data_IF_691778490233
#
_entry.id   IF_691778490233
#
_cell.length_a   1.000
_cell.length_b   1.000
_cell.length_c   1.000
_cell.angle_alpha   90.00
_cell.angle_beta   90.00
_cell.angle_gamma   90.00
#
_symmetry.space_group_name_H-M   'P 1'
#
loop_
_entity.id
_entity.type
_entity.pdbx_description
1 polymer ?
#
# COMPACT_ATOMS: atom_id res chain seq x y z
N UNK A 1 -8.79 19.48 -50.73
CA UNK A 1 -8.67 18.37 -49.56
C UNK A 1 -8.76 18.82 -48.39
N UNK A 2 -8.75 18.70 -47.12
CA UNK A 2 -8.85 19.72 -45.84
C UNK A 2 -7.52 18.67 -45.23
N UNK A 3 -6.75 20.07 -44.39
CA UNK A 3 -5.46 19.33 -43.48
C UNK A 3 -6.54 18.87 -42.21
N UNK A 4 -5.99 17.92 -41.39
CA UNK A 4 -6.38 17.81 -40.51
C UNK A 4 -5.50 18.25 -39.40
N UNK A 5 -6.11 19.39 -38.22
CA UNK A 5 -5.19 19.78 -36.88
C UNK A 5 -4.54 18.74 -36.14
N UNK A 6 -3.36 18.92 -35.84
CA UNK A 6 -2.92 17.84 -34.43
C UNK A 6 -3.37 18.67 -33.94
N UNK A 7 -3.98 17.62 -33.14
CA UNK A 7 -4.81 18.47 -31.30
C UNK A 7 -3.46 18.32 -30.67
N UNK A 8 -2.82 19.63 -30.00
CA UNK A 8 -2.37 20.02 -28.97
C UNK A 8 -2.92 19.87 -27.91
N UNK A 9 -2.22 18.58 -27.58
CA UNK A 9 -2.90 18.20 -26.02
C UNK A 9 -2.00 18.95 -25.13
N UNK A 10 -2.64 19.82 -24.66
CA UNK A 10 -2.46 21.18 -22.82
C UNK A 10 -1.49 20.46 -22.46
N UNK A 11 -0.73 21.42 -21.98
CA UNK A 11 0.16 20.28 -20.67
C UNK A 11 -0.98 20.11 -19.77
N UNK A 12 -0.92 19.13 -18.99
CA UNK A 12 -1.48 18.85 -17.90
C UNK A 12 -0.69 19.33 -16.70
N UNK A 13 -0.82 20.64 -16.04
CA UNK A 13 -0.09 20.78 -15.10
C UNK A 13 0.38 19.54 -14.12
N UNK A 14 1.52 19.47 -14.03
CA UNK A 14 2.73 18.77 -13.32
C UNK A 14 2.03 18.93 -11.58
N UNK A 15 0.95 18.42 -10.87
CA UNK A 15 0.50 18.32 -9.42
C UNK A 15 1.80 18.00 -8.78
N UNK A 16 2.64 18.41 -8.11
CA UNK A 16 3.58 18.51 -7.43
C UNK A 16 2.86 17.18 -6.48
N UNK A 17 4.09 15.88 -6.54
CA UNK A 17 4.03 15.08 -5.98
C UNK A 17 4.81 15.45 -4.24
N UNK A 18 3.13 15.46 -3.60
CA UNK A 18 2.66 15.99 -2.11
C UNK A 18 3.60 14.62 -1.44
N UNK A 19 4.91 15.16 -0.62
CA UNK A 19 5.82 14.07 -0.34
C UNK A 19 4.88 13.32 0.93
N UNK A 20 4.56 12.09 0.62
CA UNK A 20 3.82 11.07 1.22
C UNK A 20 4.18 11.72 2.36
N UNK A 21 3.42 11.71 3.13
CA UNK A 21 3.40 12.84 5.15
C UNK A 21 3.70 11.44 5.70
N UNK A 22 4.77 11.26 6.34
CA UNK A 22 6.01 10.37 6.96
C UNK A 22 5.44 10.26 8.44
N UNK A 23 4.59 9.26 9.06
CA UNK A 23 3.71 9.57 10.00
C UNK A 23 4.56 9.55 11.09
N UNK A 24 5.82 9.35 11.16
CA UNK A 24 6.55 9.91 12.35
C UNK A 24 7.11 11.05 12.18
N UNK A 25 7.44 11.80 11.04
CA UNK A 25 7.18 13.13 10.93
C UNK A 25 6.18 13.98 11.52
N UNK A 26 4.88 13.67 11.36
CA UNK A 26 3.43 13.84 11.73
C UNK A 26 3.84 13.81 13.13
N UNK A 27 3.97 12.44 13.84
CA UNK A 27 3.87 12.68 15.06
C UNK A 27 5.06 13.07 15.86
N UNK A 28 6.30 13.42 15.05
CA UNK A 28 7.17 14.41 15.78
C UNK A 28 7.14 15.76 15.75
N UNK A 29 6.18 16.45 14.76
CA UNK A 29 5.90 17.62 14.69
C UNK A 29 4.76 17.80 15.75
N UNK A 30 3.87 16.69 16.01
CA UNK A 30 2.43 17.00 16.82
C UNK A 30 3.14 17.26 17.81
N UNK A 31 4.07 15.79 18.41
CA UNK A 31 4.87 16.02 19.93
C UNK A 31 6.05 17.16 19.82
N UNK A 32 6.30 17.95 19.13
CA UNK A 32 7.08 18.95 19.15
C UNK A 32 6.54 20.30 19.39
N UNK A 33 5.71 19.99 18.98
CA UNK A 33 4.26 21.84 18.90
C UNK A 33 3.61 21.68 20.78
N UNK A 34 3.44 20.20 21.54
CA UNK A 34 2.47 20.06 22.37
C UNK A 34 3.35 21.29 23.78
N UNK A 35 4.81 20.82 24.01
CA UNK A 35 5.23 22.01 25.19
C UNK A 35 4.88 23.62 24.89
N UNK A 36 5.20 24.03 23.13
CA UNK A 36 4.82 25.49 23.32
C UNK A 36 3.17 25.28 23.74
N UNK A 37 2.23 24.88 22.85
CA UNK A 37 0.81 24.92 22.93
C UNK A 37 0.89 24.68 24.48
N UNK A 38 1.12 24.49 25.52
CA UNK A 38 1.03 24.06 26.87
C UNK A 38 1.35 25.07 27.50
N UNK A 39 2.91 26.10 27.09
CA UNK A 39 3.49 27.24 27.33
C UNK A 39 2.32 28.14 27.26
N UNK A 40 1.55 28.07 25.95
CA UNK A 40 0.22 29.42 25.92
C UNK A 40 -0.71 29.24 26.80
N UNK A 41 -1.17 28.13 27.30
CA UNK A 41 -2.03 28.11 28.20
C UNK A 41 -2.22 28.70 29.23
N UNK A 42 -1.10 29.21 29.93
CA UNK A 42 -1.00 29.65 30.99
C UNK A 42 -0.90 29.24 32.47
N UNK A 43 0.03 29.42 33.32
CA UNK A 43 0.21 28.37 34.45
C UNK A 43 -1.01 28.36 35.35
N UNK A 44 -2.31 28.99 35.34
CA UNK A 44 -3.46 28.29 36.00
C UNK A 44 -4.24 27.19 35.76
N UNK A 45 -3.86 27.02 34.41
CA UNK A 45 -4.51 25.75 33.65
C UNK A 45 -3.77 24.42 33.72
N UNK A 46 -2.17 24.72 33.87
CA UNK A 46 -1.39 23.60 34.26
C UNK A 46 -1.37 23.31 35.70
N UNK A 47 -2.24 23.73 36.67
CA UNK A 47 -1.91 23.31 37.86
C UNK A 47 -3.17 22.81 38.35
N UNK A 48 -3.73 21.98 37.66
CA UNK A 48 -5.08 21.42 37.71
C UNK A 48 -4.64 19.25 37.40
N UNK A 49 -3.10 19.42 37.43
CA UNK A 49 -3.08 17.70 36.79
C UNK A 49 -3.07 17.26 35.03
N UNK A 50 -3.29 18.06 34.20
CA UNK A 50 -3.28 17.97 32.92
C UNK A 50 -2.36 17.55 31.84
N UNK A 51 -0.62 17.41 32.47
CA UNK A 51 0.02 17.43 31.44
C UNK A 51 0.16 15.63 30.98
N UNK A 52 0.15 14.91 32.08
CA UNK A 52 -0.18 13.58 31.90
C UNK A 52 -0.78 12.80 31.13
N UNK A 53 -2.21 13.36 31.90
CA UNK A 53 -3.81 13.14 30.90
C UNK A 53 -3.59 13.35 29.60
N UNK A 54 -3.17 14.44 29.38
CA UNK A 54 -2.97 14.72 27.79
C UNK A 54 -2.19 13.68 26.83
N UNK A 55 -0.87 13.70 27.34
CA UNK A 55 0.01 12.70 26.82
C UNK A 55 -0.54 11.42 26.79
N UNK A 56 -1.52 11.31 27.64
CA UNK A 56 -2.09 9.62 27.28
C UNK A 56 -3.24 9.85 26.19
N UNK A 57 -3.84 10.77 26.08
CA UNK A 57 -4.85 10.61 25.59
C UNK A 57 -4.58 10.57 23.57
N UNK A 58 -3.28 11.87 23.47
CA UNK A 58 -2.80 11.84 22.25
C UNK A 58 -2.43 10.42 22.01
N UNK A 59 -1.17 10.11 22.81
CA UNK A 59 -0.87 8.33 22.66
C UNK A 59 -1.90 7.60 21.91
N UNK A 60 -3.40 7.62 22.91
CA UNK A 60 -4.26 6.82 22.63
C UNK A 60 -4.86 7.07 20.97
N UNK A 61 -4.84 8.45 21.24
CA UNK A 61 -5.70 8.54 19.61
C UNK A 61 -4.56 8.17 18.34
N UNK A 62 -3.37 8.33 18.11
CA UNK A 62 -2.44 8.03 17.52
C UNK A 62 -2.34 6.60 17.38
N UNK A 63 -2.49 6.07 18.60
CA UNK A 63 -3.06 4.35 18.76
C UNK A 63 -3.95 3.68 17.78
N UNK A 64 -4.85 4.59 17.97
CA UNK A 64 -6.50 4.27 17.77
C UNK A 64 -6.28 4.44 15.49
N UNK A 65 -5.67 5.51 15.54
CA UNK A 65 -5.45 5.89 14.45
C UNK A 65 -5.15 4.96 13.35
N UNK A 66 -3.77 4.52 13.76
CA UNK A 66 -2.83 3.58 13.35
C UNK A 66 -3.43 2.23 13.19
N UNK A 67 -4.11 1.97 14.74
CA UNK A 67 -5.55 0.58 14.40
C UNK A 67 -6.10 0.87 13.00
N UNK A 68 -6.74 1.40 13.05
CA UNK A 68 -7.88 1.94 11.98
C UNK A 68 -6.93 2.31 10.55
N UNK A 69 -5.71 2.52 10.67
CA UNK A 69 -4.82 2.71 9.01
C UNK A 69 -4.73 0.92 8.75
N UNK A 70 -4.01 0.56 9.72
CA UNK A 70 -3.51 -1.10 9.35
C UNK A 70 -4.83 -2.00 9.29
N UNK A 71 -5.88 -1.76 9.53
CA UNK A 71 -6.57 -2.57 9.36
C UNK A 71 -7.27 -2.29 8.05
N UNK A 72 -7.52 -0.39 7.18
CA UNK A 72 -7.92 -0.53 6.39
C UNK A 72 -7.07 -1.29 5.25
N UNK A 73 -5.95 -1.04 5.24
CA UNK A 73 -4.52 -1.14 4.30
C UNK A 73 -4.94 -2.53 4.25
N UNK A 74 -4.94 -3.62 5.78
CA UNK A 74 -5.04 -5.06 5.33
C UNK A 74 -6.37 -5.23 4.48
N UNK A 75 -7.62 -4.95 4.77
CA UNK A 75 -8.76 -5.15 3.62
C UNK A 75 -8.84 -4.82 2.67
N UNK A 76 -8.11 -3.81 2.18
CA UNK A 76 -8.07 -3.37 0.85
C UNK A 76 -6.81 -4.17 0.33
N UNK A 77 -5.60 -4.51 0.78
CA UNK A 77 -4.69 -5.54 0.09
C UNK A 77 -5.42 -6.65 0.02
N UNK A 78 -6.19 -7.35 1.00
CA UNK A 78 -7.49 -8.53 0.61
C UNK A 78 -8.06 -8.63 -0.33
N UNK A 79 -8.84 -7.01 -0.52
CA UNK A 79 -9.90 -7.06 -1.60
C UNK A 79 -8.43 -7.32 -3.27
N UNK A 80 -7.75 -6.50 -3.27
CA UNK A 80 -6.97 -6.29 -4.48
C UNK A 80 -6.43 -7.81 -4.60
N UNK A 81 -6.03 -8.60 -3.65
CA UNK A 81 -5.45 -9.85 -4.17
C UNK A 81 -6.48 -10.67 -4.08
N UNK A 82 -7.84 -10.80 -3.97
CA UNK A 82 -8.95 -11.60 -4.60
C UNK A 82 -9.54 -10.91 -5.97
N UNK A 83 -9.09 -9.87 -6.12
CA UNK A 83 -9.72 -9.39 -7.72
C UNK A 83 -8.12 -9.94 -8.86
N UNK A 84 -7.12 -9.83 -8.00
CA UNK A 84 -5.86 -10.44 -9.10
C UNK A 84 -6.31 -12.13 -9.50
N UNK A 85 -6.35 -12.83 -8.32
CA UNK A 85 -7.13 -14.01 -8.09
C UNK A 85 -7.90 -14.88 -9.10
N UNK A 86 -8.87 -13.66 -9.43
CA UNK A 86 -10.35 -13.88 -10.18
C UNK A 86 -10.06 -13.66 -11.21
N UNK A 87 -8.95 -12.65 -11.74
CA UNK A 87 -8.98 -12.53 -13.39
C UNK A 87 -9.95 -10.48 -13.42
N UNK A 88 -9.39 -9.74 -12.16
CA UNK A 88 -9.86 -8.81 -12.42
C UNK A 88 -9.89 -8.03 -14.10
N UNK A 89 -11.31 -6.98 -14.44
CA UNK A 89 -10.86 -6.87 -15.49
C UNK A 89 -9.93 -5.34 -15.55
N UNK A 90 -9.32 -4.82 -16.40
CA UNK A 90 -7.83 -4.15 -16.81
C UNK A 90 -8.23 -2.68 -16.25
N UNK A 91 -9.61 -2.37 -16.54
CA UNK A 91 -10.20 -0.71 -15.91
C UNK A 91 -9.97 -0.85 -13.86
N UNK A 92 -10.23 -1.48 -13.63
CA UNK A 92 -10.65 -2.68 -12.22
C UNK A 92 -9.09 -2.57 -11.47
N UNK A 93 -7.98 -3.38 -12.40
CA UNK A 93 -6.62 -3.57 -11.92
C UNK A 93 -6.29 -2.17 -12.19
N UNK A 94 -5.98 -1.09 -13.36
CA UNK A 94 -5.86 -0.27 -13.27
C UNK A 94 -6.20 1.05 -11.90
N UNK A 95 -7.35 1.02 -11.36
CA UNK A 95 -7.70 1.62 -10.61
C UNK A 95 -7.49 1.66 -9.22
N UNK A 96 -7.30 0.21 -8.72
CA UNK A 96 -6.46 -0.20 -7.97
C UNK A 96 -4.71 -0.44 -7.44
N UNK A 97 -4.67 -0.14 -9.01
CA UNK A 97 -2.73 0.06 -8.54
C UNK A 97 -2.52 1.62 -8.72
N UNK A 98 -3.53 2.62 -8.99
CA UNK A 98 -3.47 3.74 -8.76
C UNK A 98 -3.96 4.14 -6.82
N UNK A 99 -4.42 2.99 -6.80
CA UNK A 99 -5.13 3.52 -4.98
C UNK A 99 -4.06 2.63 -4.01
N UNK A 100 -3.37 1.71 -4.32
CA UNK A 100 -2.50 0.87 -3.86
C UNK A 100 -1.44 2.45 -3.63
N UNK A 101 -0.90 2.95 -4.50
CA UNK A 101 0.30 4.03 -5.23
C UNK A 101 -0.11 5.05 -4.13
N UNK A 102 -1.56 5.95 -4.41
CA UNK A 102 -2.07 6.58 -3.44
C UNK A 102 -1.57 6.01 -1.81
N UNK A 103 -1.48 4.95 -1.29
CA UNK A 103 -1.35 4.40 -0.03
C UNK A 103 -0.08 4.42 0.22
N UNK A 104 0.98 4.24 -0.89
CA UNK A 104 2.01 3.65 -0.51
C UNK A 104 2.15 2.00 0.17
N UNK A 105 1.76 1.47 -1.05
CA UNK A 105 1.28 0.13 -0.89
C UNK A 105 1.68 -0.83 -1.96
N UNK A 106 2.96 -1.48 -1.93
CA UNK A 106 3.75 -2.38 -3.04
C UNK A 106 2.82 -3.53 -3.09
N UNK A 107 2.79 -4.00 -4.01
CA UNK A 107 2.07 -5.27 -4.64
C UNK A 107 3.43 -6.08 -5.19
N UNK A 108 3.89 -6.57 -4.82
CA UNK A 108 4.86 -8.17 -5.20
C UNK A 108 4.20 -9.42 -5.71
N UNK A 109 4.36 -9.20 -7.09
CA UNK A 109 4.04 -10.60 -7.57
C UNK A 109 5.17 -11.09 -8.45
N UNK A 110 6.45 -10.70 -8.12
CA UNK A 110 7.56 -11.70 -7.55
C UNK A 110 7.93 -13.10 -6.97
N UNK A 111 7.49 -14.17 -7.58
CA UNK A 111 8.11 -15.04 -6.49
C UNK A 111 9.48 -15.22 -5.92
N UNK A 112 10.67 -14.83 -6.66
CA UNK A 112 11.88 -14.45 -6.25
C UNK A 112 12.16 -13.56 -4.81
N UNK A 113 10.78 -12.74 -4.36
CA UNK A 113 11.31 -12.67 -2.87
C UNK A 113 10.55 -13.71 -1.97
N UNK A 114 10.68 -14.83 -1.89
CA UNK A 114 10.25 -15.88 -0.65
C UNK A 114 9.84 -15.53 0.47
N UNK A 115 10.76 -14.61 0.92
CA UNK A 115 10.31 -13.49 2.83
C UNK A 115 9.02 -12.76 2.77
N UNK A 116 8.51 -12.83 1.53
CA UNK A 116 6.94 -12.10 1.69
C UNK A 116 5.88 -12.81 1.55
N UNK A 117 5.96 -14.06 1.66
CA UNK A 117 5.35 -14.96 1.24
C UNK A 117 5.18 -16.28 1.95
N UNK A 118 3.88 -16.72 2.28
CA UNK A 118 3.94 -18.25 2.14
C UNK A 118 3.75 -19.22 1.39
N UNK A 119 4.23 -20.39 1.17
CA UNK A 119 3.77 -21.59 0.61
C UNK A 119 2.36 -22.42 0.93
N UNK A 120 1.57 -22.32 -0.02
CA UNK A 120 0.46 -23.21 0.86
C UNK A 120 0.26 -24.59 -0.11
N UNK A 121 0.65 -24.43 -1.62
CA UNK A 121 0.05 -25.74 -1.67
C UNK A 121 1.03 -26.40 -2.84
N UNK A 122 0.93 -27.34 -3.52
CA UNK A 122 1.83 -28.08 -4.43
C UNK A 122 3.36 -28.72 -4.24
N UNK A 123 3.77 -29.09 -5.57
CA UNK A 123 5.30 -29.56 -5.08
C UNK A 123 5.95 -29.29 -6.60
N UNK A 124 7.15 -29.68 -6.17
CA UNK A 124 8.53 -28.76 -6.97
C UNK A 124 9.76 -27.87 -6.70
N UNK A 125 10.38 -27.45 -7.44
CA UNK A 125 11.31 -26.78 -7.09
C UNK A 125 11.24 -25.53 -7.22
N UNK A 126 10.23 -24.93 -8.30
CA UNK A 126 9.91 -23.69 -8.48
C UNK A 126 8.79 -23.10 -7.65
N UNK A 127 8.04 -21.63 -7.48
CA UNK A 127 7.22 -21.31 -7.33
C UNK A 127 6.60 -20.25 -8.37
N UNK A 128 5.19 -20.36 -8.04
CA UNK A 128 4.18 -19.57 -9.10
C UNK A 128 3.28 -18.62 -7.81
N UNK A 129 3.09 -17.53 -8.14
CA UNK A 129 2.50 -16.77 -7.36
C UNK A 129 1.00 -17.22 -7.19
N UNK A 130 0.21 -17.48 -6.28
CA UNK A 130 -1.09 -17.83 -6.22
C UNK A 130 -1.56 -16.19 -6.21
N UNK A 131 -1.38 -15.35 -4.72
CA UNK A 131 -1.68 -14.20 -4.37
C UNK A 131 -0.61 -13.44 -4.14
N UNK A 132 -0.90 -12.05 -4.67
CA UNK A 132 0.33 -11.26 -4.39
C UNK A 132 0.63 -11.25 -3.08
N UNK A 133 1.51 -10.78 -2.31
CA UNK A 133 1.78 -10.02 -1.15
C UNK A 133 2.04 -8.27 -1.36
N UNK A 134 1.78 -7.88 -0.39
CA UNK A 134 1.82 -6.42 -0.20
C UNK A 134 2.66 -5.79 0.94
N UNK A 135 3.60 -4.59 0.51
CA UNK A 135 4.27 -4.20 1.64
C UNK A 135 4.54 -2.73 1.81
N UNK A 136 3.62 -2.23 2.71
CA UNK A 136 3.69 -0.76 3.12
C UNK A 136 4.89 -0.21 3.13
N UNK A 137 4.77 0.67 2.22
CA UNK A 137 5.96 1.41 2.28
C UNK A 137 6.55 2.21 3.03
N UNK A 138 5.39 2.87 3.55
CA UNK A 138 5.21 3.98 4.60
C UNK A 138 6.45 3.73 5.86
N UNK A 139 5.95 2.23 6.16
CA UNK A 139 6.73 1.61 7.21
C UNK A 139 7.64 0.49 6.88
N UNK A 140 7.72 0.23 5.68
CA UNK A 140 8.72 -0.86 5.24
C UNK A 140 8.33 -2.66 5.76
N UNK A 141 7.02 -2.49 6.39
CA UNK A 141 6.35 -4.01 6.89
C UNK A 141 5.43 -4.56 5.80
N UNK A 142 5.60 -5.74 5.89
CA UNK A 142 4.85 -6.79 5.03
C UNK A 142 2.85 -6.37 5.82
N UNK A 143 2.23 -5.83 4.68
CA UNK A 143 0.85 -5.39 5.20
C UNK A 143 -0.36 -6.82 4.83
N UNK A 144 0.06 -7.79 3.71
CA UNK A 144 0.03 -9.48 3.94
C UNK A 144 0.96 -9.83 2.92
N UNK A 145 0.94 -11.37 3.54
CA UNK A 145 1.79 -12.13 3.20
C UNK A 145 1.24 -12.65 1.72
N UNK A 146 1.93 -12.56 0.54
CA UNK A 146 1.50 -13.09 -0.09
C UNK A 146 1.54 -15.01 -0.55
N UNK A 147 0.71 -15.35 -1.51
CA UNK A 147 0.54 -16.69 -1.47
C UNK A 147 1.38 -17.59 -2.41
N UNK A 148 2.54 -18.27 -2.76
CA UNK A 148 3.39 -19.01 -3.77
C UNK A 148 2.52 -20.53 -3.51
N UNK A 149 2.74 -21.30 -4.34
CA UNK A 149 2.14 -22.52 -5.11
C UNK A 149 3.72 -23.30 -5.52
N UNK A 150 4.30 -24.60 -4.83
CA UNK A 150 4.72 -25.51 -5.46
C UNK A 150 4.59 -25.57 -6.77
N UNK A 151 5.61 -25.29 -8.21
CA UNK A 151 5.07 -25.98 -9.32
C UNK A 151 6.88 -26.84 -9.93
N UNK A 152 6.47 -27.82 -10.37
CA UNK A 152 7.37 -28.59 -11.34
C UNK A 152 8.33 -27.45 -12.54
N UNK A 153 9.26 -27.71 -12.46
CA UNK A 153 9.63 -26.98 -13.84
C UNK A 153 8.57 -27.34 -15.51
N UNK A 154 7.91 -26.89 -15.82
CA UNK A 154 7.29 -26.83 -17.02
C UNK A 154 7.95 -26.52 -18.10
N UNK A 155 8.62 -27.37 -18.47
CA UNK A 155 9.24 -26.97 -20.07
C UNK A 155 8.66 -26.22 -21.08
N UNK A 156 9.14 -24.86 -21.63
CA UNK A 156 9.15 -24.24 -22.10
C UNK A 156 7.64 -25.05 -23.27
N UNK A 157 6.57 -24.50 -22.71
CA UNK A 157 5.47 -25.19 -23.36
C UNK A 157 5.02 -24.07 -24.21
N UNK A 158 6.20 -23.79 -25.57
CA UNK A 158 5.33 -23.12 -26.80
C UNK A 158 4.27 -24.45 -27.82
N UNK A 159 3.08 -24.15 -27.49
CA UNK A 159 1.79 -24.73 -27.94
C UNK A 159 1.49 -23.56 -28.94
N UNK A 160 2.69 -23.65 -30.38
CA UNK A 160 2.23 -22.92 -31.78
C UNK A 160 1.69 -24.46 -32.04
N UNK A 161 0.40 -24.90 -32.57
CA UNK A 161 -0.16 -25.73 -33.49
C UNK A 161 -1.07 -25.31 -34.18
N UNK A 162 -0.86 -24.44 -35.40
CA UNK A 162 -1.36 -24.30 -36.68
C UNK A 162 -2.59 -25.45 -36.69
N UNK A 163 -3.34 -25.30 -37.35
CA UNK A 163 -4.95 -26.11 -37.61
C UNK A 163 -5.17 -25.43 -38.83
N UNK A 164 -4.64 -25.70 -40.19
CA UNK A 164 -5.08 -25.79 -41.42
C UNK A 164 -5.87 -27.18 -41.67
N UNK A 165 -6.83 -27.25 -41.75
CA UNK A 165 -7.98 -28.08 -42.87
C UNK A 165 -9.70 -27.22 -42.91
#
# INVERSE_FOLDING_TARGET
MRKAKKAEQSPRTAWSSSEPLDATQVIKGIVAAIPAALAELGEENLAGGTSSGLLQAVRAAVIAEFRTRAQFVGRLCEIDALLHAQGASRAVADAMTEHLGQLQLRRVTDPDSPELFVVTEGQGENFEVLRPAYVDEATGKLALAGQLRRVDVAGNGANGTEGDR
#
